data_IF_733327236828
#
_entry.id   IF_733327236828
#
_cell.length_a   1.000
_cell.length_b   1.000
_cell.length_c   1.000
_cell.angle_alpha   90.00
_cell.angle_beta   90.00
_cell.angle_gamma   90.00
#
_symmetry.space_group_name_H-M   'P 1'
#
loop_
_entity.id
_entity.type
_entity.pdbx_description
1 polymer ?
#
# COMPACT_ATOMS: atom_id res chain seq x y z
N UNK A 1 -0.06 -4.53 27.77
CA UNK A 1 -1.33 -3.74 28.83
C UNK A 1 -2.08 -2.97 27.60
N UNK A 2 -3.28 -2.71 27.82
CA UNK A 2 -4.71 -1.88 27.35
C UNK A 2 -4.02 -0.44 28.23
N UNK A 3 -3.56 0.26 27.03
CA UNK A 3 -3.48 1.92 26.84
C UNK A 3 -5.28 2.68 27.72
N UNK A 4 -5.12 2.87 28.82
CA UNK A 4 -6.41 3.56 28.90
C UNK A 4 -6.49 5.30 28.25
N UNK A 5 -7.41 5.42 27.25
CA UNK A 5 -7.26 6.53 27.13
C UNK A 5 -7.23 7.78 28.38
N UNK A 6 -6.59 8.59 28.25
CA UNK A 6 -6.04 10.03 28.80
C UNK A 6 -7.45 10.95 28.51
N UNK A 7 -8.81 11.25 29.46
CA UNK A 7 -9.38 11.89 28.33
C UNK A 7 -9.17 13.49 29.06
N UNK A 8 -8.29 14.01 28.21
CA UNK A 8 -7.83 15.51 28.68
C UNK A 8 -9.14 16.55 28.00
N UNK A 9 -9.11 17.35 28.79
CA UNK A 9 -10.50 18.63 29.09
C UNK A 9 -11.15 18.87 28.14
N UNK A 10 -10.45 18.67 26.63
CA UNK A 10 -11.36 19.39 25.70
C UNK A 10 -11.66 18.36 24.89
N UNK A 11 -12.84 17.92 24.15
CA UNK A 11 -13.50 17.10 23.71
C UNK A 11 -12.55 16.65 22.21
N UNK A 12 -11.78 16.79 21.77
CA UNK A 12 -10.52 16.40 20.86
C UNK A 12 -10.09 14.81 21.58
N UNK A 13 -10.35 14.46 20.59
CA UNK A 13 -10.24 12.39 21.30
C UNK A 13 -8.71 12.61 20.57
N UNK A 14 -7.54 12.67 21.51
CA UNK A 14 -6.52 12.55 20.76
C UNK A 14 -5.52 11.23 21.31
N UNK A 15 -5.91 11.06 19.26
CA UNK A 15 -5.28 9.06 19.23
C UNK A 15 -3.71 9.16 19.03
N UNK A 16 -2.68 9.45 19.87
CA UNK A 16 -1.66 9.12 19.72
C UNK A 16 -1.21 8.25 18.45
N UNK A 17 -0.51 8.24 17.25
CA UNK A 17 -0.39 7.51 16.48
C UNK A 17 1.16 7.25 16.98
N UNK A 18 0.59 5.41 17.72
CA UNK A 18 1.26 4.94 18.55
C UNK A 18 2.49 4.03 17.31
N UNK A 19 3.53 3.75 17.49
CA UNK A 19 4.52 3.21 16.54
C UNK A 19 3.84 1.56 16.56
N UNK A 20 3.76 1.33 15.89
CA UNK A 20 3.86 -0.50 15.93
C UNK A 20 4.46 -1.34 15.90
N UNK A 21 6.00 -1.37 15.17
CA UNK A 21 6.91 -1.58 15.51
C UNK A 21 8.24 -0.96 15.96
N UNK A 22 9.27 -1.05 15.86
CA UNK A 22 10.89 -0.72 16.40
C UNK A 22 11.51 -0.56 14.14
N UNK A 23 11.87 0.60 14.26
CA UNK A 23 12.51 1.04 13.02
C UNK A 23 13.73 -0.15 12.31
N UNK A 24 12.87 -1.07 11.35
CA UNK A 24 14.08 -2.50 11.35
C UNK A 24 14.85 -1.48 9.60
N UNK A 25 16.17 -1.43 9.70
CA UNK A 25 17.01 -1.24 8.60
C UNK A 25 17.09 -2.61 8.01
N UNK A 26 17.19 -2.32 6.38
CA UNK A 26 17.53 -3.51 5.43
C UNK A 26 19.49 -3.86 5.80
N UNK A 27 19.36 -5.08 6.31
CA UNK A 27 20.97 -4.94 6.34
C UNK A 27 21.26 -6.27 5.02
N UNK A 28 22.58 -6.70 4.80
CA UNK A 28 22.66 -6.97 3.55
C UNK A 28 22.75 -8.87 4.03
N UNK A 29 22.65 -9.05 4.99
CA UNK A 29 21.84 -10.64 5.22
C UNK A 29 20.49 -10.54 5.33
N UNK A 30 19.46 -9.67 5.79
CA UNK A 30 18.45 -9.70 5.46
C UNK A 30 18.05 -9.31 4.10
N UNK A 31 18.73 -8.66 2.83
CA UNK A 31 18.44 -8.68 1.54
C UNK A 31 19.30 -10.06 1.11
N UNK A 32 19.99 -10.64 1.09
CA UNK A 32 20.44 -12.07 1.05
C UNK A 32 19.26 -13.15 1.23
N UNK A 33 18.97 -13.06 2.63
CA UNK A 33 17.37 -14.12 3.10
C UNK A 33 16.41 -13.56 2.32
N UNK A 34 16.33 -12.46 2.04
CA UNK A 34 14.90 -12.47 1.05
C UNK A 34 14.62 -13.11 -0.23
N UNK A 35 15.82 -12.88 -0.95
CA UNK A 35 16.30 -13.66 -2.27
C UNK A 35 15.89 -15.24 -2.19
N UNK A 36 17.11 -15.54 -1.16
CA UNK A 36 16.71 -17.18 -0.88
C UNK A 36 15.21 -17.66 -1.06
N UNK A 37 14.25 -16.78 0.31
CA UNK A 37 12.88 -17.17 0.71
C UNK A 37 12.29 -16.78 -0.64
N UNK A 38 12.33 -15.86 -1.66
CA UNK A 38 11.70 -15.58 -3.12
C UNK A 38 11.92 -16.91 -3.93
N UNK A 39 13.26 -17.02 -3.76
CA UNK A 39 13.91 -17.80 -4.90
C UNK A 39 13.22 -19.82 -4.61
N UNK A 40 13.41 -19.95 -3.17
CA UNK A 40 12.83 -20.94 -2.89
C UNK A 40 11.27 -21.36 -2.95
N UNK A 41 10.25 -20.17 -2.70
CA UNK A 41 9.21 -20.41 -2.49
C UNK A 41 8.63 -19.99 -4.22
N UNK A 42 9.55 -19.42 -5.04
CA UNK A 42 8.96 -19.52 -6.43
C UNK A 42 9.39 -20.55 -7.10
N UNK A 43 10.04 -21.39 -7.25
CA UNK A 43 10.70 -22.67 -7.95
C UNK A 43 10.62 -24.04 -7.48
N UNK A 44 10.20 -23.55 -5.90
CA UNK A 44 9.80 -25.02 -5.24
C UNK A 44 8.59 -25.08 -4.56
N UNK A 45 8.27 -24.34 -3.65
CA UNK A 45 6.85 -24.68 -2.78
C UNK A 45 5.91 -24.01 -3.21
N UNK A 46 5.93 -23.08 -4.16
CA UNK A 46 4.48 -22.41 -4.69
C UNK A 46 4.11 -23.78 -5.69
N UNK A 47 5.26 -24.07 -6.36
CA UNK A 47 4.95 -24.95 -7.83
C UNK A 47 4.02 -26.10 -7.12
N UNK A 48 5.45 -26.68 -6.73
CA UNK A 48 4.65 -28.05 -5.74
C UNK A 48 3.04 -28.18 -5.42
N UNK A 49 2.72 -27.13 -4.63
CA UNK A 49 1.36 -26.70 -3.83
C UNK A 49 0.60 -26.54 -4.74
N UNK A 50 1.08 -25.71 -6.21
CA UNK A 50 -0.31 -25.77 -7.37
C UNK A 50 -0.29 -27.15 -7.99
N UNK A 51 0.72 -27.59 -8.26
CA UNK A 51 0.67 -28.92 -8.97
C UNK A 51 -0.16 -29.83 -7.87
N UNK A 52 -0.25 -30.03 -6.75
CA UNK A 52 -1.04 -31.06 -5.88
C UNK A 52 -2.56 -30.39 -6.00
N UNK A 53 -2.78 -29.07 -5.88
CA UNK A 53 -4.27 -28.73 -5.88
C UNK A 53 -5.29 -28.53 -7.06
N UNK A 54 -4.06 -28.25 -8.11
CA UNK A 54 -4.47 -28.59 -9.87
C UNK A 54 -4.76 -29.75 -10.29
N UNK A 55 -3.96 -30.78 -10.32
CA UNK A 55 -3.68 -32.09 -10.56
C UNK A 55 -4.08 -33.26 -10.09
N UNK A 56 -3.04 -33.54 -8.78
CA UNK A 56 -3.32 -34.18 -7.50
C UNK A 56 -4.40 -34.55 -7.23
N UNK A 57 -4.69 -33.59 -6.60
CA UNK A 57 -6.32 -33.31 -5.63
C UNK A 57 -7.36 -33.05 -6.05
N UNK A 58 -7.38 -32.11 -7.46
CA UNK A 58 -8.34 -31.19 -8.31
C UNK A 58 -9.52 -31.89 -7.92
N UNK A 59 -9.99 -33.24 -7.59
CA UNK A 59 -11.61 -33.37 -7.56
C UNK A 59 -11.72 -32.56 -5.77
N UNK A 60 -10.55 -32.63 -4.93
CA UNK A 60 -11.40 -31.99 -3.58
C UNK A 60 -10.92 -30.99 -3.71
N UNK A 61 -9.97 -29.98 -4.24
CA UNK A 61 -9.34 -28.87 -4.18
C UNK A 61 -10.60 -27.43 -4.17
N UNK A 62 -10.72 -26.73 -3.41
CA UNK A 62 -12.17 -25.87 -3.58
C UNK A 62 -11.69 -24.57 -4.42
N UNK A 63 -10.28 -24.80 -4.27
CA UNK A 63 -9.82 -23.65 -5.70
C UNK A 63 -9.96 -24.22 -6.88
N UNK A 64 -9.85 -25.60 -7.27
CA UNK A 64 -10.53 -25.72 -8.64
C UNK A 64 -12.25 -26.25 -8.70
N UNK A 65 -12.82 -26.72 -7.74
CA UNK A 65 -14.06 -26.95 -7.67
C UNK A 65 -15.18 -25.39 -7.45
N UNK A 66 -14.54 -24.57 -6.36
CA UNK A 66 -15.55 -23.56 -5.76
C UNK A 66 -14.73 -22.03 -6.90
N UNK A 67 -13.63 -21.90 -6.45
CA UNK A 67 -13.01 -20.48 -7.03
C UNK A 67 -12.39 -20.47 -8.30
N UNK A 68 -12.31 -21.23 -9.24
CA UNK A 68 -11.68 -22.05 -10.72
C UNK A 68 -11.17 -20.98 -11.24
N UNK A 69 -10.50 -20.56 -10.48
CA UNK A 69 -9.21 -19.06 -10.48
C UNK A 69 -7.99 -20.38 -11.67
N UNK A 70 -7.45 -19.51 -12.47
CA UNK A 70 -6.50 -19.67 -13.31
C UNK A 70 -4.82 -20.14 -11.98
N UNK A 71 -4.32 -21.45 -12.85
CA UNK A 71 -3.51 -21.89 -12.38
C UNK A 71 -2.33 -20.63 -12.03
N UNK A 72 -2.24 -20.39 -13.17
CA UNK A 72 -0.71 -19.00 -12.89
C UNK A 72 -1.80 -18.00 -12.01
N UNK A 73 -2.60 -17.62 -12.05
CA UNK A 73 -3.11 -16.29 -10.46
C UNK A 73 -3.15 -17.01 -9.10
N UNK A 74 -3.59 -17.96 -9.20
CA UNK A 74 -3.32 -19.11 -8.03
C UNK A 74 -1.67 -18.52 -7.44
N UNK A 75 -0.86 -19.48 -8.13
CA UNK A 75 0.47 -19.35 -8.34
C UNK A 75 1.39 -17.70 -8.13
N UNK A 76 0.61 -17.00 -8.49
CA UNK A 76 1.27 -15.43 -7.84
C UNK A 76 0.36 -15.36 -6.54
N UNK A 77 -0.46 -15.45 -6.25
CA UNK A 77 -1.69 -15.26 -4.98
C UNK A 77 -0.44 -16.10 -4.17
N UNK A 78 -0.01 -17.35 -3.91
CA UNK A 78 0.38 -17.97 -3.08
C UNK A 78 1.54 -17.35 -2.94
N UNK A 79 2.08 -17.25 -4.22
CA UNK A 79 3.94 -16.37 -4.13
C UNK A 79 3.83 -15.28 -3.49
N UNK A 80 2.87 -14.43 -3.33
CA UNK A 80 2.35 -12.98 -2.99
C UNK A 80 2.41 -13.43 -1.17
N UNK A 81 1.66 -13.88 -1.07
CA UNK A 81 1.11 -14.56 0.46
C UNK A 81 2.54 -14.96 1.15
N UNK A 82 3.51 -15.98 0.24
CA UNK A 82 4.71 -16.50 0.83
C UNK A 82 6.06 -15.66 1.33
N UNK A 83 5.98 -14.44 0.49
CA UNK A 83 6.64 -13.69 0.68
C UNK A 83 6.13 -12.63 1.41
N UNK A 84 4.80 -12.33 1.74
CA UNK A 84 4.21 -11.64 2.94
C UNK A 84 4.66 -12.03 4.27
N UNK A 85 3.73 -13.31 4.31
CA UNK A 85 4.17 -14.22 5.60
C UNK A 85 5.27 -14.01 6.35
N UNK A 86 6.54 -14.12 5.31
CA UNK A 86 7.53 -14.40 5.81
C UNK A 86 9.00 -13.69 6.07
N UNK A 87 8.59 -12.31 4.90
CA UNK A 87 9.81 -11.36 5.16
C UNK A 87 9.26 -10.00 6.38
N UNK A 88 10.02 -9.91 6.39
CA UNK A 88 10.23 -8.61 7.74
C UNK A 88 10.02 -7.34 7.41
N UNK A 89 9.39 -6.70 7.56
CA UNK A 89 8.89 -4.93 7.27
C UNK A 89 9.92 -4.03 6.47
N UNK A 90 11.51 -5.00 7.14
CA UNK A 90 12.38 -4.10 6.51
C UNK A 90 12.56 -4.77 5.25
N UNK A 91 12.31 -6.24 5.14
CA UNK A 91 12.39 -6.61 3.48
C UNK A 91 11.40 -6.59 2.74
N UNK A 92 9.99 -6.66 3.35
CA UNK A 92 9.07 -5.42 2.13
C UNK A 92 8.98 -4.55 1.70
N UNK A 93 10.10 -3.80 2.10
CA UNK A 93 10.26 -2.35 1.52
C UNK A 93 11.11 -2.60 -0.21
N UNK A 94 11.77 -3.52 0.10
CA UNK A 94 12.75 -4.14 -1.09
C UNK A 94 11.87 -3.74 -2.59
N UNK A 95 10.47 -4.62 -2.01
CA UNK A 95 8.90 -4.70 -2.76
C UNK A 95 8.25 -3.74 -3.03
N UNK A 96 8.49 -2.77 -2.03
CA UNK A 96 7.35 -1.77 -1.60
C UNK A 96 8.02 -0.55 -0.98
N UNK A 97 8.79 -0.09 -1.81
CA UNK A 97 9.41 1.55 -1.74
C UNK A 97 8.81 2.29 -1.85
N UNK A 98 7.52 3.03 -1.04
CA UNK A 98 6.93 4.14 -1.53
C UNK A 98 7.47 5.27 -1.79
N UNK A 99 8.53 5.72 -1.98
CA UNK A 99 9.08 6.92 -2.06
C UNK A 99 9.12 7.04 -3.48
N UNK A 100 10.04 5.60 -4.16
CA UNK A 100 10.50 5.80 -5.60
C UNK A 100 9.24 5.28 -6.29
N UNK A 101 8.22 3.95 -5.79
CA UNK A 101 7.06 3.53 -6.20
C UNK A 101 6.35 4.88 -6.37
N UNK A 102 6.04 5.62 -6.18
CA UNK A 102 4.90 6.61 -6.14
C UNK A 102 5.26 7.83 -7.10
N UNK A 103 6.75 8.18 -6.91
CA UNK A 103 7.88 9.47 -7.69
C UNK A 103 7.56 8.43 -8.99
N UNK A 104 7.51 6.86 -9.50
CA UNK A 104 7.59 6.75 -11.09
C UNK A 104 5.93 6.22 -11.23
N UNK A 105 5.02 6.33 -10.70
CA UNK A 105 3.70 6.29 -10.81
C UNK A 105 3.09 7.80 -11.24
N UNK A 106 3.38 9.21 -10.22
CA UNK A 106 3.01 10.12 -10.49
C UNK A 106 3.96 11.12 -11.63
N UNK A 107 5.19 10.48 -11.93
CA UNK A 107 5.76 10.91 -13.36
C UNK A 107 5.25 10.55 -14.42
N UNK A 108 4.44 9.33 -14.28
CA UNK A 108 3.43 9.02 -15.73
C UNK A 108 2.75 10.24 -16.15
N UNK A 109 2.51 10.71 -17.52
CA UNK A 109 1.78 12.08 -17.99
C UNK A 109 0.50 12.41 -17.56
N UNK A 110 -0.45 11.02 -17.31
CA UNK A 110 -1.42 10.92 -17.16
C UNK A 110 -1.81 11.84 -15.33
N UNK A 111 -0.98 12.20 -14.82
CA UNK A 111 -0.98 12.40 -13.13
C UNK A 111 -0.24 13.74 -13.31
N UNK A 112 0.02 14.94 -14.78
CA UNK A 112 0.64 15.77 -14.91
C UNK A 112 -0.04 16.73 -14.16
N UNK A 113 0.35 17.56 -13.16
CA UNK A 113 -0.61 18.74 -12.74
C UNK A 113 -1.92 18.22 -11.80
N UNK A 114 -2.20 16.89 -11.71
CA UNK A 114 -3.09 16.37 -11.44
C UNK A 114 -2.93 16.32 -9.66
N UNK A 115 -1.59 15.93 -9.38
CA UNK A 115 -1.11 15.17 -8.05
C UNK A 115 -0.65 16.83 -6.78
N UNK A 116 -0.81 16.97 -5.93
CA UNK A 116 -0.43 17.81 -5.33
C UNK A 116 -0.12 17.15 -3.47
N UNK A 117 1.16 17.34 -3.27
CA UNK A 117 1.63 16.87 -1.71
C UNK A 117 1.44 18.01 -1.03
N UNK A 118 1.13 17.64 -0.11
CA UNK A 118 0.67 18.57 1.14
C UNK A 118 0.89 18.20 2.58
N UNK A 119 1.23 19.15 3.48
CA UNK A 119 1.77 18.59 4.65
C UNK A 119 1.11 19.81 5.99
N UNK A 120 0.55 19.44 6.69
CA UNK A 120 -0.17 19.96 7.60
C UNK A 120 -0.38 19.17 8.92
N UNK A 121 0.16 20.00 10.12
CA UNK A 121 0.66 19.53 11.60
C UNK A 121 1.04 18.35 11.49
N UNK A 122 2.26 18.49 10.91
CA UNK A 122 3.01 17.04 10.91
C UNK A 122 1.98 15.78 10.24
N UNK A 123 1.14 15.98 9.84
CA UNK A 123 0.17 14.77 8.71
C UNK A 123 0.80 15.07 7.19
N UNK A 124 1.37 14.41 6.63
CA UNK A 124 1.42 14.58 4.96
C UNK A 124 0.47 13.86 4.64
N UNK A 125 -0.10 14.08 3.29
CA UNK A 125 -0.88 13.80 2.54
C UNK A 125 -0.10 14.22 0.84
N UNK A 126 -1.80 13.71 0.04
CA UNK A 126 -1.43 13.99 -1.23
C UNK A 126 -3.21 14.26 -1.49
N UNK A 127 -3.00 15.55 -2.65
CA UNK A 127 -4.21 15.64 -3.33
C UNK A 127 -3.92 15.15 -4.88
N UNK A 128 -5.37 14.52 -5.52
CA UNK A 128 -5.03 14.13 -6.81
C UNK A 128 -6.74 15.18 -7.14
N UNK A 129 -6.58 15.90 -7.97
CA UNK A 129 -7.76 16.55 -8.11
C UNK A 129 -7.61 17.23 -9.80
N UNK A 130 -8.25 17.82 -10.47
CA UNK A 130 -8.36 18.20 -11.51
C UNK A 130 -7.24 19.58 -11.99
N UNK A 131 -6.27 20.14 -12.89
CA UNK A 131 -5.55 21.21 -12.43
C UNK A 131 -6.17 22.93 -12.56
N UNK A 132 -5.82 23.51 -11.50
CA UNK A 132 -6.72 24.43 -11.56
C UNK A 132 -7.71 24.77 -10.78
N UNK A 133 -8.61 23.63 -10.12
CA UNK A 133 -9.75 23.07 -9.91
C UNK A 133 -9.38 24.43 -8.06
N UNK A 134 -10.47 25.19 -7.63
CA UNK A 134 -10.69 25.17 -6.17
C UNK A 134 -11.26 24.31 -5.62
N UNK A 135 -10.51 23.77 -4.51
CA UNK A 135 -10.65 22.73 -3.83
C UNK A 135 -11.68 22.77 -2.91
N UNK A 136 -12.20 24.02 -2.65
CA UNK A 136 -13.15 24.53 -1.45
C UNK A 136 -14.20 24.08 -2.28
N UNK A 137 -14.32 24.24 -3.48
CA UNK A 137 -15.75 24.35 -4.46
C UNK A 137 -16.03 22.41 -4.70
N UNK A 138 -15.14 21.23 -4.24
CA UNK A 138 -15.00 20.46 -4.80
C UNK A 138 -17.00 19.99 -4.38
N UNK A 139 -17.72 19.51 -4.75
CA UNK A 139 -18.36 18.62 -4.80
C UNK A 139 -19.03 17.52 -3.50
N UNK A 140 -17.46 16.17 -4.04
CA UNK A 140 -17.25 15.45 -3.65
C UNK A 140 -15.70 15.43 -2.94
N UNK A 141 -15.53 15.36 -1.86
CA UNK A 141 -13.76 14.73 -1.57
C UNK A 141 -13.69 13.50 -1.24
N UNK A 142 -13.13 12.55 -1.50
CA UNK A 142 -12.88 11.16 -0.99
C UNK A 142 -11.51 11.15 -0.34
N UNK A 143 -11.83 10.57 0.84
CA UNK A 143 -10.76 10.57 1.97
C UNK A 143 -10.16 9.30 1.88
N UNK A 144 -8.96 8.99 1.37
CA UNK A 144 -8.31 7.70 0.71
C UNK A 144 -7.35 7.48 2.41
N UNK A 145 -7.68 6.09 2.90
CA UNK A 145 -6.56 5.60 3.72
C UNK A 145 -6.29 4.59 3.16
N UNK A 146 -4.68 3.98 2.81
CA UNK A 146 -4.68 3.02 2.08
C UNK A 146 -4.18 2.22 3.10
N UNK A 147 -4.62 0.71 2.32
CA UNK A 147 -4.33 -0.31 3.05
C UNK A 147 -2.81 -0.45 3.39
N UNK A 148 -2.02 -2.10 3.96
CA UNK A 148 -0.95 -2.36 3.79
C UNK A 148 -0.52 -2.98 5.48
N UNK A 149 -1.54 -3.26 5.95
CA UNK A 149 -1.75 -3.53 7.29
C UNK A 149 -0.84 -2.64 8.38
N UNK A 150 -0.13 -1.52 7.57
CA UNK A 150 -0.49 -0.19 8.58
C UNK A 150 1.32 -0.79 8.56
N UNK A 151 2.28 -1.86 7.73
CA UNK A 151 3.36 -1.92 7.62
C UNK A 151 4.69 -1.20 6.13
N UNK A 152 3.41 -1.24 5.25
CA UNK A 152 3.76 -1.41 3.82
C UNK A 152 2.39 0.18 2.87
N UNK A 153 2.93 0.23 1.71
CA UNK A 153 1.89 1.11 1.03
C UNK A 153 1.53 0.33 0.00
N UNK A 154 0.18 0.24 0.09
CA UNK A 154 -0.18 -0.48 -0.93
C UNK A 154 -1.35 0.54 -2.07
N UNK A 155 -1.37 2.21 -1.63
CA UNK A 155 -2.37 3.13 -2.02
C UNK A 155 -1.79 3.55 -3.11
N UNK A 156 -0.56 2.71 -3.84
CA UNK A 156 -0.06 3.76 -5.50
C UNK A 156 -0.91 2.74 -6.11
N UNK A 157 -1.12 1.35 -6.38
CA UNK A 157 -1.79 1.10 -6.96
C UNK A 157 -3.43 1.60 -7.05
N UNK A 158 -4.00 2.26 -6.00
CA UNK A 158 -5.15 2.90 -6.33
C UNK A 158 -5.50 4.02 -7.21
N UNK A 159 -4.55 4.84 -6.91
CA UNK A 159 -4.17 5.89 -7.84
C UNK A 159 -4.44 5.83 -9.28
N UNK A 160 -4.77 5.18 -10.22
CA UNK A 160 -5.04 5.22 -11.26
C UNK A 160 -6.43 4.92 -11.51
N UNK A 161 -6.97 3.88 -10.30
CA UNK A 161 -8.56 3.13 -10.43
C UNK A 161 -9.13 5.18 -9.76
N UNK A 162 -8.68 5.99 -8.91
CA UNK A 162 -9.39 7.02 -8.37
C UNK A 162 -8.97 8.12 -9.26
N UNK A 163 -8.24 8.39 -10.51
CA UNK A 163 -7.46 9.25 -11.26
C UNK A 163 -8.58 9.17 -12.13
N UNK A 164 -9.13 7.91 -12.81
CA UNK A 164 -10.08 7.48 -13.74
C UNK A 164 -11.68 8.06 -13.50
N UNK A 165 -11.16 7.11 -11.91
CA UNK A 165 -13.24 7.77 -11.26
C UNK A 165 -13.57 9.11 -11.57
N UNK A 166 -12.26 9.92 -10.92
CA UNK A 166 -12.44 12.01 -11.02
C UNK A 166 -13.13 11.98 -12.05
N UNK A 167 -11.90 11.45 -12.96
CA UNK A 167 -12.27 12.07 -14.06
C UNK A 167 -13.98 11.78 -14.69
N UNK A 168 -14.32 10.58 -14.56
CA UNK A 168 -15.55 10.06 -15.12
C UNK A 168 -16.42 11.21 -14.60
N UNK A 169 -16.47 11.42 -12.94
CA UNK A 169 -17.29 12.09 -12.05
C UNK A 169 -17.77 13.82 -12.50
N UNK A 170 -16.14 14.22 -13.01
CA UNK A 170 -16.40 15.85 -14.14
C UNK A 170 -17.10 15.42 -14.93
N UNK A 171 -16.43 14.52 -16.01
CA UNK A 171 -16.32 14.55 -17.52
C UNK A 171 -18.24 14.23 -18.14
N UNK A 172 -18.33 13.35 -16.99
CA UNK A 172 -19.72 12.19 -17.79
C UNK A 172 -21.05 13.14 -16.58
N UNK A 173 -20.67 13.18 -15.59
CA UNK A 173 -21.61 13.43 -14.98
C UNK A 173 -21.45 15.07 -13.65
N UNK A 174 -20.99 15.88 -14.56
CA UNK A 174 -20.55 17.43 -14.38
C UNK A 174 -19.95 17.98 -12.98
N UNK A 175 -19.80 16.66 -11.95
CA UNK A 175 -19.48 16.69 -10.25
C UNK A 175 -17.97 16.93 -9.87
N UNK A 176 -17.66 17.89 -9.77
CA UNK A 176 -16.57 17.96 -9.07
C UNK A 176 -16.02 17.66 -7.91
N UNK A 177 -15.19 16.94 -8.59
CA UNK A 177 -14.21 15.74 -6.98
C UNK A 177 -13.26 15.88 -7.32
N UNK A 178 -12.75 15.49 -5.61
CA UNK A 178 -11.30 15.37 -5.74
C UNK A 178 -10.97 14.19 -4.69
N UNK A 179 -9.65 13.16 -4.42
CA UNK A 179 -8.95 12.45 -3.59
C UNK A 179 -7.95 13.28 -2.63
N UNK A 180 -8.46 12.99 -1.43
CA UNK A 180 -6.96 13.19 -0.71
C UNK A 180 -6.65 11.37 0.14
N UNK A 181 -5.33 11.59 -0.27
CA UNK A 181 -4.33 10.50 -0.09
C UNK A 181 -4.08 10.89 1.46
N UNK A 182 -4.15 9.93 2.35
CA UNK A 182 -3.30 10.12 3.76
C UNK A 182 -2.00 9.31 3.50
N UNK A 183 -1.36 10.29 3.86
CA UNK A 183 0.29 9.29 3.94
C UNK A 183 0.69 9.12 5.23
N UNK A 184 -0.33 8.57 6.31
CA UNK A 184 0.20 8.07 7.34
C UNK A 184 1.41 7.42 7.68
N UNK A 185 1.55 8.09 9.07
CA UNK A 185 2.91 7.48 9.32
C UNK A 185 2.60 5.56 9.64
N UNK A 186 3.44 4.83 9.35
CA UNK A 186 3.75 3.53 9.21
C UNK A 186 4.63 3.13 10.12
N UNK A 187 4.21 1.62 10.91
CA UNK A 187 4.90 1.24 11.99
C UNK A 187 6.17 1.07 12.52
N UNK A 188 7.04 1.33 10.57
CA UNK A 188 8.60 1.42 10.40
C UNK A 188 8.92 2.83 9.63
N UNK A 189 8.95 3.83 10.39
CA UNK A 189 9.67 5.05 9.66
C UNK A 189 11.00 5.74 10.26
N UNK A 190 12.56 5.28 9.82
CA UNK A 190 13.48 5.76 10.06
C UNK A 190 13.10 7.24 9.24
N UNK A 191 13.17 8.42 9.99
CA UNK A 191 14.13 9.60 9.34
C UNK A 191 15.31 9.65 9.01
N UNK A 192 15.36 9.77 7.47
CA UNK A 192 17.10 10.05 6.91
C UNK A 192 17.11 11.12 7.83
N UNK A 193 18.20 10.66 8.84
CA UNK A 193 18.64 12.17 9.34
C UNK A 193 19.53 12.51 8.09
N UNK A 194 19.89 13.99 8.40
CA UNK A 194 20.57 14.85 7.45
C UNK A 194 22.43 14.27 7.62
N UNK A 195 23.46 14.33 6.97
CA UNK A 195 24.67 14.12 6.99
C UNK A 195 25.46 14.57 8.60
N UNK A 196 26.74 13.94 8.98
CA UNK A 196 26.86 14.35 10.33
C UNK A 196 27.48 15.97 10.17
N UNK A 197 27.15 16.69 11.42
CA UNK A 197 28.25 17.64 11.93
C UNK A 197 29.33 17.22 13.00
#
# INVERSE_FOLDING_TARGET
>A
MPLKPSQTSNGAVHLPLVRGAPDQRLTFSLFLRFWILFFVNAVFLVPWQCFLEYFVLRLFSPVVQEVGRPIYTHYLIKLVQAVYRRSTPAQLRILADRVRSYALVHSAPKFRGWVKKVEVNGTSGRWLAAPGTDRKKDDVVVYYIHGGGFIFDSGINSQDFFLSTIKTLRDVHGIQASGFFLDYRKSARVPLLPPHD
#
